data_IF_302304151197
#
_entry.id   IF_302304151197
#
_cell.length_a   1.000
_cell.length_b   1.000
_cell.length_c   1.000
_cell.angle_alpha   90.00
_cell.angle_beta   90.00
_cell.angle_gamma   90.00
#
_symmetry.space_group_name_H-M   'P 1'
#
loop_
_entity.id
_entity.type
_entity.pdbx_description
1 polymer ?
#
# COMPACT_ATOMS: atom_id res chain seq x y z
N UNK A 1 18.77 13.94 2.95
CA UNK A 1 19.42 13.70 4.57
C UNK A 1 18.73 12.35 4.89
N UNK A 2 19.51 11.49 5.68
CA UNK A 2 19.44 10.52 6.27
C UNK A 2 18.37 10.31 6.84
N UNK A 3 17.47 9.55 6.89
CA UNK A 3 16.50 9.28 7.97
C UNK A 3 16.68 8.21 8.66
N UNK A 4 17.14 8.66 9.82
CA UNK A 4 17.46 7.04 10.77
C UNK A 4 15.86 6.74 11.60
N UNK A 5 15.49 5.46 10.32
CA UNK A 5 14.18 4.67 10.66
C UNK A 5 14.31 3.34 11.57
N UNK A 6 14.31 3.43 13.14
CA UNK A 6 14.25 2.61 14.15
C UNK A 6 12.98 2.29 14.59
N UNK A 7 12.89 0.70 13.03
CA UNK A 7 11.66 0.34 12.50
C UNK A 7 11.56 -0.91 11.94
N UNK A 8 10.96 -1.91 11.54
CA UNK A 8 10.45 -2.53 10.81
C UNK A 8 9.88 -2.64 10.40
N UNK A 9 9.85 -3.41 8.79
CA UNK A 9 9.14 -3.69 8.29
C UNK A 9 7.94 -4.62 8.50
N UNK A 10 6.78 -4.35 8.32
CA UNK A 10 5.64 -5.77 9.35
C UNK A 10 4.84 -5.94 8.17
N UNK A 11 4.66 -5.28 6.62
CA UNK A 11 4.14 -5.76 5.84
C UNK A 11 4.57 -5.84 4.28
N UNK A 12 4.50 -6.69 3.02
CA UNK A 12 4.27 -5.77 1.71
C UNK A 12 3.43 -6.45 1.31
N UNK A 13 2.52 -5.50 0.64
CA UNK A 13 1.24 -5.92 -0.34
C UNK A 13 1.30 -5.52 -1.90
N UNK A 14 1.54 -6.11 -2.30
CA UNK A 14 1.33 -6.31 -3.96
C UNK A 14 0.34 -6.36 -4.45
N UNK A 15 0.34 -5.69 -5.76
CA UNK A 15 -0.83 -5.20 -6.82
C UNK A 15 -1.42 -4.45 -6.44
N UNK A 16 -0.98 -3.56 -5.61
CA UNK A 16 -2.41 -2.30 -5.27
C UNK A 16 -2.17 -1.01 -6.51
N UNK A 17 -3.58 -0.99 -6.30
CA UNK A 17 -3.76 0.35 -7.30
C UNK A 17 -4.31 1.36 -6.16
N UNK A 18 -3.40 2.82 -6.44
CA UNK A 18 -3.79 3.18 -4.97
C UNK A 18 -3.32 5.12 -5.70
N UNK A 19 -3.68 5.68 -4.63
CA UNK A 19 -3.35 7.23 -5.09
C UNK A 19 -3.89 8.59 -4.17
N UNK A 20 -3.91 9.13 -4.75
CA UNK A 20 -4.69 10.70 -4.27
C UNK A 20 -5.86 10.13 -4.58
N UNK A 21 -7.65 10.34 -3.58
CA UNK A 21 -8.82 10.30 -4.48
C UNK A 21 -8.91 12.03 -5.26
N UNK A 22 -9.97 12.13 -6.11
CA UNK A 22 -10.23 13.20 -6.85
C UNK A 22 -10.46 13.37 -7.84
N UNK A 23 -10.84 14.45 -8.42
CA UNK A 23 -11.02 14.84 -9.74
C UNK A 23 -9.87 15.23 -10.79
N UNK A 24 -9.30 14.28 -11.45
CA UNK A 24 -8.16 14.61 -12.04
C UNK A 24 -6.99 14.01 -11.52
N UNK A 25 -7.24 13.39 -10.15
CA UNK A 25 -5.76 12.60 -9.81
C UNK A 25 -5.88 11.24 -10.45
N UNK A 26 -4.88 10.45 -10.79
CA UNK A 26 -4.50 9.15 -11.42
C UNK A 26 -3.62 8.60 -10.04
N UNK A 27 -4.46 7.22 -10.14
CA UNK A 27 -4.03 6.50 -9.14
C UNK A 27 -3.10 5.51 -10.09
N UNK A 28 -2.17 5.06 -9.44
CA UNK A 28 -0.68 4.22 -10.13
C UNK A 28 -0.99 2.69 -9.25
N UNK A 29 -0.18 1.90 -9.79
CA UNK A 29 -0.15 0.55 -9.43
C UNK A 29 1.60 0.79 -8.88
N UNK A 30 1.60 -0.23 -7.96
CA UNK A 30 2.43 -0.22 -6.66
C UNK A 30 2.20 -0.90 -5.53
N UNK A 31 3.59 -1.19 -4.67
CA UNK A 31 3.46 -2.24 -3.75
C UNK A 31 3.39 -0.93 -2.40
N UNK A 32 2.77 -1.54 -1.25
CA UNK A 32 2.44 -0.92 -0.50
C UNK A 32 3.32 -1.49 1.08
N UNK A 33 4.00 -0.71 1.48
CA UNK A 33 5.23 -0.95 2.18
C UNK A 33 4.36 -1.07 3.44
N UNK A 34 4.47 -1.67 4.97
CA UNK A 34 3.88 -1.00 6.43
C UNK A 34 4.79 -1.40 7.43
N UNK A 35 5.39 -0.20 8.36
CA UNK A 35 6.13 -0.44 9.18
C UNK A 35 5.44 -0.26 10.56
N UNK A 36 6.27 0.02 11.35
CA UNK A 36 5.56 0.49 13.00
C UNK A 36 5.22 1.75 12.60
N UNK A 37 5.17 2.45 12.16
CA UNK A 37 5.11 4.17 12.21
C UNK A 37 5.00 5.03 10.68
N UNK A 38 4.65 3.84 9.93
CA UNK A 38 4.94 4.55 8.34
C UNK A 38 3.96 3.59 7.61
N UNK A 39 3.17 4.23 6.46
CA UNK A 39 2.64 3.28 5.31
C UNK A 39 3.04 4.14 4.07
N UNK A 40 4.13 3.19 3.09
CA UNK A 40 5.07 3.71 2.03
C UNK A 40 4.18 3.14 0.89
N UNK A 41 3.50 4.05 -0.49
CA UNK A 41 3.24 3.32 -1.46
C UNK A 41 4.18 3.46 -2.39
N UNK A 42 5.04 2.45 -2.91
CA UNK A 42 5.86 2.27 -3.42
C UNK A 42 5.76 1.88 -5.20
N UNK A 43 5.99 2.69 -6.24
CA UNK A 43 5.64 2.66 -7.58
C UNK A 43 6.79 2.27 -8.23
N UNK A 44 8.00 2.61 -7.68
CA UNK A 44 9.13 2.60 -8.41
C UNK A 44 10.01 2.03 -7.44
N UNK A 45 10.78 0.81 -8.27
CA UNK A 45 11.76 -0.03 -6.82
C UNK A 45 12.42 -0.83 -7.89
N UNK A 46 14.02 -0.84 -6.79
CA UNK A 46 14.73 -2.18 -7.59
C UNK A 46 14.92 -2.95 -7.23
N UNK A 47 13.56 -3.49 -6.41
CA UNK A 47 13.53 -5.48 -6.43
C UNK A 47 13.37 -6.12 -7.70
N UNK A 48 14.26 -6.72 -7.50
CA UNK A 48 14.27 -8.31 -9.01
C UNK A 48 12.94 -8.35 -8.88
N UNK A 49 12.78 -8.77 -10.11
CA UNK A 49 11.37 -9.77 -10.43
C UNK A 49 11.39 -10.96 -10.20
N UNK A 50 12.22 -11.96 -9.34
CA UNK A 50 12.08 -13.46 -9.00
C UNK A 50 11.47 -12.76 -7.69
N UNK A 51 12.09 -11.88 -6.79
CA UNK A 51 11.32 -11.59 -5.25
C UNK A 51 10.43 -10.84 -5.22
N UNK A 52 9.79 -10.00 -6.24
CA UNK A 52 8.30 -9.45 -6.78
C UNK A 52 7.58 -10.94 -6.93
N UNK A 53 7.68 -11.77 -7.97
CA UNK A 53 7.10 -12.59 -8.39
C UNK A 53 6.73 -13.50 -7.33
N UNK A 54 7.81 -14.09 -6.44
CA UNK A 54 7.53 -15.02 -5.01
C UNK A 54 6.77 -14.25 -4.44
N UNK A 55 7.11 -13.23 -4.20
CA UNK A 55 5.96 -13.11 -2.98
C UNK A 55 4.35 -12.58 -3.37
N UNK A 56 4.40 -12.38 -4.45
CA UNK A 56 3.33 -11.90 -5.37
C UNK A 56 2.35 -13.43 -5.54
N UNK A 57 3.12 -14.62 -5.62
CA UNK A 57 2.56 -15.54 -5.31
C UNK A 57 2.26 -16.07 -4.13
N UNK A 58 2.91 -16.03 -3.08
CA UNK A 58 2.43 -16.15 -1.72
C UNK A 58 1.17 -15.23 -1.47
N UNK A 59 1.13 -14.37 -1.73
CA UNK A 59 -0.16 -13.30 -1.14
C UNK A 59 -1.07 -14.15 -1.83
N UNK A 60 -1.10 -14.34 -3.18
CA UNK A 60 -2.25 -14.99 -4.06
C UNK A 60 -2.65 -16.32 -3.42
N UNK A 61 -1.61 -17.13 -2.94
CA UNK A 61 -1.61 -18.33 -2.57
C UNK A 61 -2.50 -17.99 -0.67
N UNK A 62 -2.40 -16.91 -0.20
CA UNK A 62 -2.95 -16.78 1.05
C UNK A 62 -4.02 -16.32 1.05
N UNK A 63 -4.90 -15.49 -0.22
CA UNK A 63 -5.71 -15.10 -0.34
C UNK A 63 -6.86 -16.13 -0.61
N UNK A 64 -6.50 -17.43 -1.46
CA UNK A 64 -7.21 -18.24 -1.71
C UNK A 64 -7.10 -19.38 -0.68
N UNK A 65 -6.06 -19.49 0.23
CA UNK A 65 -6.59 -20.17 1.80
C UNK A 65 -7.57 -19.50 2.81
N UNK A 66 -7.94 -18.03 2.58
CA UNK A 66 -8.46 -17.03 3.44
C UNK A 66 -7.36 -16.81 4.80
N UNK A 67 -5.91 -16.76 3.98
CA UNK A 67 -5.25 -16.17 5.14
C UNK A 67 -4.63 -14.72 5.25
N UNK A 68 -4.03 -14.08 6.55
CA UNK A 68 -3.60 -13.50 6.41
C UNK A 68 -2.21 -12.75 5.46
N UNK A 69 -2.89 -11.77 4.55
CA UNK A 69 -1.57 -11.60 4.08
C UNK A 69 -0.65 -10.46 4.14
N UNK A 70 -0.71 -9.85 5.59
CA UNK A 70 0.37 -9.03 5.79
C UNK A 70 1.26 -9.68 6.31
N UNK A 71 2.32 -10.06 5.63
CA UNK A 71 3.54 -10.67 5.71
C UNK A 71 4.86 -9.75 5.10
N UNK A 72 6.10 -9.06 5.30
CA UNK A 72 6.68 -8.95 4.90
C UNK A 72 8.00 -9.96 3.89
N UNK A 73 8.51 -9.11 3.07
CA UNK A 73 9.27 -9.91 2.50
C UNK A 73 10.77 -10.13 2.62
N UNK A 74 10.89 -10.95 3.04
CA UNK A 74 12.69 -11.76 3.51
C UNK A 74 13.48 -11.20 2.38
N UNK A 75 14.62 -10.30 2.78
CA UNK A 75 15.61 -9.97 2.19
C UNK A 75 15.33 -8.40 1.43
N UNK A 76 13.96 -7.73 2.29
CA UNK A 76 13.85 -6.04 1.79
C UNK A 76 13.49 -5.76 3.20
N UNK A 77 14.85 -4.41 3.65
CA UNK A 77 14.70 -4.52 5.03
C UNK A 77 14.54 -2.71 4.70
N UNK A 78 14.98 -2.01 5.77
CA UNK A 78 14.22 -0.82 6.06
C UNK A 78 15.38 -0.25 4.55
N UNK A 79 16.88 -0.43 4.82
CA UNK A 79 17.75 0.05 3.67
C UNK A 79 17.43 0.13 1.97
N UNK A 80 16.67 -1.22 2.07
CA UNK A 80 16.32 -1.49 0.17
C UNK A 80 15.05 -0.17 0.26
N UNK A 81 13.86 -0.47 1.23
CA UNK A 81 12.89 0.99 0.97
C UNK A 81 13.21 1.83 1.13
N UNK A 82 14.06 2.58 1.85
CA UNK A 82 14.53 4.10 1.47
C UNK A 82 15.32 4.15 0.23
N UNK A 83 16.07 3.41 -0.08
CA UNK A 83 16.47 3.17 -1.51
C UNK A 83 15.52 3.67 -2.59
N UNK A 84 14.56 2.84 -2.20
CA UNK A 84 13.33 2.88 -3.27
C UNK A 84 12.96 4.31 -3.37
N UNK A 85 12.10 4.42 -1.85
CA UNK A 85 11.62 5.83 -1.43
C UNK A 85 12.11 7.19 -2.43
N UNK A 86 14.01 6.98 -2.49
CA UNK A 86 15.04 8.05 -3.40
C UNK A 86 15.12 7.79 -4.59
N UNK A 87 14.15 6.74 -5.46
CA UNK A 87 14.16 6.60 -6.71
C UNK A 87 13.18 7.24 -7.13
N UNK A 88 12.02 7.49 -6.86
CA UNK A 88 10.95 8.56 -7.41
C UNK A 88 9.99 9.39 -6.60
N UNK A 89 9.85 10.68 -6.88
CA UNK A 89 9.16 11.37 -6.01
C UNK A 89 7.90 10.87 -6.25
N UNK A 90 7.45 9.72 -7.12
CA UNK A 90 5.66 9.68 -6.84
C UNK A 90 5.74 8.20 -5.69
N UNK A 91 7.24 7.95 -5.07
CA UNK A 91 7.18 7.46 -3.57
C UNK A 91 6.56 7.78 -2.57
N UNK A 92 5.51 7.37 -2.38
CA UNK A 92 5.12 8.49 -0.90
C UNK A 92 4.80 7.62 -0.10
N UNK A 93 5.29 8.88 1.17
CA UNK A 93 5.91 8.07 2.76
C UNK A 93 4.92 8.97 3.53
N UNK A 94 3.82 7.99 4.11
CA UNK A 94 3.27 8.45 5.00
C UNK A 94 3.54 8.13 6.34
N UNK A 95 3.85 9.10 7.26
CA UNK A 95 4.07 9.01 8.77
C UNK A 95 2.56 8.78 9.53
N UNK A 96 2.60 7.94 10.52
CA UNK A 96 1.51 7.91 10.90
C UNK A 96 1.05 8.93 12.13
N UNK A 97 1.59 9.41 12.28
CA UNK A 97 2.05 10.88 13.24
C UNK A 97 0.97 12.38 11.99
N UNK A 98 1.37 12.26 10.85
CA UNK A 98 0.54 12.88 9.65
C UNK A 98 -0.79 12.34 9.17
N UNK A 99 -1.10 11.33 9.63
CA UNK A 99 -2.24 10.93 9.08
C UNK A 99 -3.39 11.29 10.18
N UNK A 100 -4.44 12.10 9.77
CA UNK A 100 -5.85 12.19 10.25
C UNK A 100 -6.63 11.31 10.60
N UNK A 101 -6.70 10.42 9.97
CA UNK A 101 -8.05 9.26 9.99
C UNK A 101 -7.15 8.28 9.02
N UNK A 102 -7.64 6.69 9.07
CA UNK A 102 -7.56 6.03 8.43
C UNK A 102 -8.22 5.07 8.76
N UNK A 103 -9.01 4.71 7.84
CA UNK A 103 -10.17 3.12 7.63
C UNK A 103 -10.15 2.42 6.35
N UNK A 104 -11.59 1.46 6.16
CA UNK A 104 -11.26 0.99 5.25
C UNK A 104 -12.94 0.97 4.39
N UNK A 105 -12.98 1.23 3.48
CA UNK A 105 -14.74 0.74 2.98
C UNK A 105 -14.82 -0.68 2.49
N UNK A 106 -15.47 -1.28 2.93
CA UNK A 106 -15.84 -2.38 1.86
C UNK A 106 -17.16 -2.39 0.88
N UNK A 107 -17.11 -2.59 -0.34
CA UNK A 107 -18.01 -2.55 -1.65
C UNK A 107 -18.04 -3.90 -1.75
N UNK A 108 -19.21 -4.07 -2.44
CA UNK A 108 -19.34 -5.02 -3.31
C UNK A 108 -18.12 -5.78 -4.49
N UNK A 109 -17.25 -5.10 -4.64
CA UNK A 109 -16.43 -5.34 -6.03
C UNK A 109 -14.98 -5.35 -5.28
N UNK A 110 -14.97 -5.38 -3.92
CA UNK A 110 -13.32 -5.29 -3.24
C UNK A 110 -13.46 -4.44 -1.79
N UNK A 111 -12.48 -4.22 -0.94
CA UNK A 111 -12.39 -3.29 -0.04
C UNK A 111 -11.46 -2.38 -0.67
N UNK A 112 -11.18 -1.05 0.04
CA UNK A 112 -10.54 -0.28 -0.55
C UNK A 112 -9.99 0.40 1.41
N UNK A 113 -8.97 0.34 1.15
CA UNK A 113 -7.95 1.19 2.77
C UNK A 113 -8.14 2.77 2.53
N UNK A 114 -8.58 3.45 3.27
CA UNK A 114 -8.83 5.26 2.97
C UNK A 114 -7.87 5.83 4.36
N UNK A 115 -6.93 6.89 3.65
CA UNK A 115 -5.99 7.38 4.50
C UNK A 115 -6.36 8.92 4.19
N UNK A 116 -6.54 9.82 5.10
CA UNK A 116 -6.22 11.50 5.16
C UNK A 116 -5.77 11.98 6.10
N UNK A 117 -5.04 12.75 5.20
CA UNK A 117 -4.14 13.78 5.58
C UNK A 117 -4.74 15.43 5.79
N UNK A 118 -3.85 15.67 6.34
CA UNK A 118 -4.44 17.34 6.93
C UNK A 118 -2.96 18.28 6.36
N UNK A 119 -3.26 18.91 5.51
CA UNK A 119 -1.57 19.60 5.07
C UNK A 119 -1.99 20.96 4.64
N UNK A 120 -1.64 22.10 5.59
CA UNK A 120 -1.57 23.77 4.92
C UNK A 120 -3.46 23.68 5.09
N UNK A 121 -4.00 23.65 6.17
CA UNK A 121 -5.53 23.51 6.00
C UNK A 121 -6.27 22.58 4.92
N UNK A 122 -5.75 21.72 4.04
CA UNK A 122 -6.42 21.28 3.07
C UNK A 122 -6.38 19.51 3.76
N UNK A 123 -7.60 18.93 3.05
CA UNK A 123 -7.50 17.73 3.38
C UNK A 123 -7.40 17.14 2.13
N UNK A 124 -6.19 15.84 2.19
CA UNK A 124 -6.05 15.04 0.94
C UNK A 124 -6.58 13.82 1.82
N UNK A 125 -6.99 13.28 0.77
CA UNK A 125 -7.74 11.90 0.85
C UNK A 125 -7.06 10.34 -0.12
N UNK A 126 -6.56 9.66 0.11
CA UNK A 126 -5.90 8.62 -0.39
C UNK A 126 -6.58 7.12 -0.46
N UNK A 127 -6.61 6.36 -1.58
CA UNK A 127 -6.74 5.31 -1.17
C UNK A 127 -6.15 3.86 -2.13
N UNK A 128 -5.95 3.05 -1.33
CA UNK A 128 -5.55 1.88 -2.02
C UNK A 128 -6.71 0.49 -1.96
N UNK A 129 -6.11 -0.16 -2.97
CA UNK A 129 -6.74 -1.57 -3.04
C UNK A 129 -6.17 -2.98 -3.66
N UNK A 130 -6.24 -3.89 -3.55
CA UNK A 130 -5.43 -4.71 -3.64
C UNK A 130 -6.21 -5.29 -5.10
N UNK A 131 -5.43 -5.40 -6.36
CA UNK A 131 -6.39 -5.79 -7.47
C UNK A 131 -6.05 -7.62 -7.49
N UNK A 132 -7.21 -7.90 -8.12
CA UNK A 132 -7.52 -9.56 -7.53
C UNK A 132 -7.33 -9.39 -9.44
N UNK A 133 -7.65 -8.90 -10.38
CA UNK A 133 -8.29 -8.95 -11.89
C UNK A 133 -7.78 -7.94 -12.84
N UNK A 134 -6.98 -7.80 -13.87
CA UNK A 134 -6.87 -7.05 -14.70
C UNK A 134 -8.14 -7.11 -15.38
N UNK A 135 -8.80 -5.72 -15.72
CA UNK A 135 -9.74 -5.89 -16.89
C UNK A 135 -9.08 -4.94 -18.32
N UNK A 136 -9.32 -5.55 -19.49
CA UNK A 136 -8.79 -5.37 -20.84
C UNK A 136 -9.01 -3.13 -21.31
N UNK A 137 -10.35 -2.88 -20.79
CA UNK A 137 -11.13 -1.58 -20.84
C UNK A 137 -11.43 -0.95 -19.64
N UNK A 138 -10.50 -0.03 -18.90
CA UNK A 138 -10.34 0.24 -17.80
C UNK A 138 -11.93 1.26 -17.60
N UNK A 139 -12.32 1.85 -18.59
CA UNK A 139 -13.25 2.94 -18.68
C UNK A 139 -14.68 2.70 -18.14
N UNK A 140 -15.18 0.74 -18.41
CA UNK A 140 -16.26 0.58 -17.87
C UNK A 140 -16.59 0.13 -16.77
N UNK A 141 -15.60 -0.55 -16.82
CA UNK A 141 -15.20 -1.75 -15.25
C UNK A 141 -13.86 -1.62 -14.84
N UNK A 142 -12.86 -0.90 -14.14
CA UNK A 142 -11.50 -0.88 -14.58
C UNK A 142 -10.76 -1.64 -13.62
N UNK A 143 -11.51 -2.41 -12.36
CA UNK A 143 -10.83 -3.14 -12.16
C UNK A 143 -11.58 -4.24 -11.36
N UNK A 144 -10.96 -5.65 -10.59
CA UNK A 144 -11.45 -6.26 -9.57
C UNK A 144 -10.51 -6.58 -8.56
N UNK A 145 -11.52 -6.12 -7.42
CA UNK A 145 -10.24 -5.94 -6.11
C UNK A 145 -10.41 -6.90 -5.14
N UNK A 146 -9.45 -7.34 -4.20
CA UNK A 146 -9.86 -8.59 -3.41
C UNK A 146 -10.36 -7.67 -1.97
N UNK A 147 -11.39 -8.26 -1.33
CA UNK A 147 -11.81 -8.33 -0.05
C UNK A 147 -10.48 -8.52 0.68
N UNK A 148 -10.68 -7.64 1.53
CA UNK A 148 -9.18 -7.35 2.51
C UNK A 148 -9.39 -6.90 3.42
N UNK A 149 -9.49 -7.30 4.82
CA UNK A 149 -9.15 -7.29 6.13
C UNK A 149 -8.01 -6.39 6.23
N UNK A 150 -8.58 -4.76 6.69
CA UNK A 150 -7.49 -4.14 6.93
C UNK A 150 -6.79 -3.57 8.04
N UNK A 151 -7.79 -4.35 9.04
CA UNK A 151 -7.49 -4.38 10.53
C UNK A 151 -6.17 -4.41 11.02
N UNK A 152 -5.38 -4.94 10.25
CA UNK A 152 -3.54 -5.41 11.38
C UNK A 152 -3.29 -3.52 10.85
N UNK A 153 -3.53 -3.12 9.56
CA UNK A 153 -2.95 -2.04 9.25
C UNK A 153 -3.36 -0.47 9.66
N UNK A 154 -4.91 -0.90 10.34
CA UNK A 154 -5.54 0.07 11.43
C UNK A 154 -5.37 0.13 12.41
N UNK A 155 -5.02 -0.75 12.91
CA UNK A 155 -4.71 -1.33 14.51
C UNK A 155 -3.13 -0.66 14.74
N UNK A 156 -2.29 -0.87 13.93
CA UNK A 156 -1.05 -0.47 13.95
C UNK A 156 -1.34 1.18 14.04
N UNK A 157 -1.87 1.25 12.94
CA UNK A 157 -2.17 3.22 13.06
C UNK A 157 -3.00 3.51 14.74
N UNK A 158 -3.87 3.06 14.72
CA UNK A 158 -4.24 3.54 16.11
C UNK A 158 -3.64 3.45 17.24
N UNK A 159 -2.53 2.76 17.11
CA UNK A 159 -1.68 2.40 18.31
C UNK A 159 -0.41 3.19 18.68
N UNK A 160 -0.34 4.16 17.41
CA UNK A 160 0.96 5.05 17.23
C UNK A 160 0.36 6.08 18.02
#
# INVERSE_FOLDING_TARGET
MLLEWDEEIKAHLMWIWGGEDGFMKRKREGMLVVTEKRLIFITKTNMSYRIHDVHSQRQLLRFKEKKNVFLPIEGYGITELKNDIEKSDKNTVFTFSEISDMYFVERRWGTELKVKIDIENKQKNYGFAIVKGWVKYPAKDPLLFHHVDWNPIVTLFKMS
#
